data_IF_161305693892
#
_entry.id   IF_161305693892
#
_cell.length_a   1.000
_cell.length_b   1.000
_cell.length_c   1.000
_cell.angle_alpha   90.00
_cell.angle_beta   90.00
_cell.angle_gamma   90.00
#
_symmetry.space_group_name_H-M   'P 1'
#
loop_
_entity.id
_entity.type
_entity.pdbx_description
1 polymer ?
#
# COMPACT_ATOMS: atom_id res chain seq x y z
N UNK A 1 26.22 -42.17 -38.82
CA UNK A 1 26.25 -40.45 -38.50
C UNK A 1 25.44 -40.50 -37.40
N UNK A 2 26.25 -40.39 -36.31
CA UNK A 2 25.68 -40.90 -34.85
C UNK A 2 24.27 -39.50 -34.07
N UNK A 3 22.93 -40.17 -34.44
CA UNK A 3 22.26 -39.53 -34.28
C UNK A 3 21.85 -38.57 -32.95
N UNK A 4 22.42 -39.43 -31.89
CA UNK A 4 22.36 -39.18 -30.25
C UNK A 4 23.41 -38.05 -30.04
N UNK A 5 24.35 -38.20 -30.88
CA UNK A 5 25.20 -36.41 -30.90
C UNK A 5 24.78 -35.29 -31.01
N UNK A 6 23.93 -34.90 -31.99
CA UNK A 6 23.24 -34.28 -32.33
C UNK A 6 22.01 -33.67 -31.69
N UNK A 7 21.27 -34.99 -31.14
CA UNK A 7 20.57 -34.58 -30.03
C UNK A 7 20.96 -33.38 -28.45
N UNK A 8 22.30 -34.86 -28.11
CA UNK A 8 23.05 -33.88 -26.89
C UNK A 8 23.20 -32.40 -27.16
N UNK A 9 23.86 -32.07 -28.58
CA UNK A 9 24.32 -30.75 -28.60
C UNK A 9 23.22 -29.64 -28.63
N UNK A 10 22.36 -30.27 -29.23
CA UNK A 10 20.84 -29.46 -29.48
C UNK A 10 20.31 -28.71 -27.86
N UNK A 11 20.28 -30.01 -26.63
CA UNK A 11 20.34 -29.97 -25.65
C UNK A 11 20.68 -28.96 -25.16
N UNK A 12 21.82 -29.01 -25.12
CA UNK A 12 23.21 -27.84 -24.55
C UNK A 12 23.35 -26.68 -25.06
N UNK A 13 22.60 -26.49 -26.00
CA UNK A 13 22.63 -25.06 -26.58
C UNK A 13 20.95 -24.61 -26.37
N UNK A 14 20.54 -25.23 -25.95
CA UNK A 14 18.78 -24.45 -25.72
C UNK A 14 18.51 -24.68 -24.14
N UNK A 15 19.18 -25.16 -23.47
CA UNK A 15 18.89 -25.16 -21.88
C UNK A 15 19.13 -23.47 -21.65
N UNK A 16 21.03 -23.10 -22.03
CA UNK A 16 20.87 -21.93 -21.50
C UNK A 16 19.94 -20.49 -22.03
N UNK A 17 19.13 -21.05 -23.27
CA UNK A 17 18.74 -19.88 -23.72
C UNK A 17 17.46 -19.72 -22.81
N UNK A 18 16.86 -20.48 -22.36
CA UNK A 18 15.60 -20.17 -21.38
C UNK A 18 15.68 -20.15 -20.42
N UNK A 19 17.17 -20.09 -19.66
CA UNK A 19 17.16 -19.31 -18.13
C UNK A 19 17.48 -18.18 -18.22
N UNK A 20 18.07 -17.48 -19.35
CA UNK A 20 18.05 -15.59 -19.16
C UNK A 20 16.88 -15.36 -19.88
N UNK A 21 15.87 -16.12 -20.54
CA UNK A 21 14.57 -15.01 -20.62
C UNK A 21 14.05 -15.36 -19.17
N UNK A 22 14.10 -15.97 -17.98
CA UNK A 22 13.25 -16.18 -16.80
C UNK A 22 13.58 -15.16 -15.79
N UNK A 23 14.69 -14.36 -16.00
CA UNK A 23 14.96 -13.19 -14.97
C UNK A 23 14.81 -11.87 -15.51
N UNK A 24 13.62 -11.55 -16.22
CA UNK A 24 12.82 -10.35 -16.95
C UNK A 24 11.88 -10.50 -15.85
N UNK A 25 12.17 -10.16 -14.82
CA UNK A 25 10.89 -9.55 -13.75
C UNK A 25 9.68 -9.29 -14.63
N UNK A 26 8.97 -9.78 -15.27
CA UNK A 26 7.63 -8.73 -16.18
C UNK A 26 6.77 -7.68 -14.70
N UNK A 27 7.07 -6.31 -14.77
CA UNK A 27 6.56 -5.35 -14.45
C UNK A 27 5.35 -5.59 -15.28
N UNK A 28 4.18 -5.51 -14.24
CA UNK A 28 2.92 -5.72 -14.69
C UNK A 28 2.51 -4.15 -15.73
N UNK A 29 2.69 -4.84 -17.03
CA UNK A 29 2.69 -3.32 -18.10
C UNK A 29 1.45 -2.58 -18.30
N UNK A 30 0.83 -3.36 -17.54
CA UNK A 30 -0.96 -1.71 -17.00
C UNK A 30 -0.21 -1.43 -16.20
N UNK A 31 0.00 -1.84 -15.20
CA UNK A 31 0.43 -0.89 -13.80
C UNK A 31 1.57 -0.12 -14.08
N UNK A 32 2.56 -0.09 -15.27
CA UNK A 32 3.56 0.58 -15.60
C UNK A 32 3.15 1.71 -16.10
N UNK A 33 2.18 1.44 -16.82
CA UNK A 33 1.72 2.22 -18.40
C UNK A 33 0.84 2.84 -17.50
N UNK A 34 -0.21 3.07 -16.25
CA UNK A 34 -1.05 4.31 -15.51
C UNK A 34 0.28 5.15 -14.98
N UNK A 35 1.24 4.72 -14.21
CA UNK A 35 1.92 5.15 -13.58
C UNK A 35 3.12 6.61 -13.98
N UNK A 36 3.37 6.31 -15.31
CA UNK A 36 3.92 5.95 -16.30
C UNK A 36 3.56 7.49 -17.06
N UNK A 37 2.07 7.60 -17.57
CA UNK A 37 1.02 8.47 -17.70
C UNK A 37 0.66 9.51 -16.26
N UNK A 38 0.45 8.88 -15.45
CA UNK A 38 0.43 9.97 -14.26
C UNK A 38 1.27 11.01 -14.05
N UNK A 39 2.54 9.93 -14.19
CA UNK A 39 3.90 11.21 -13.56
C UNK A 39 4.17 11.90 -14.94
N UNK A 40 3.78 11.93 -16.07
CA UNK A 40 3.83 12.51 -17.08
C UNK A 40 2.79 13.72 -17.58
N UNK A 41 1.92 14.09 -16.62
CA UNK A 41 0.84 14.98 -16.77
C UNK A 41 1.42 16.05 -15.69
N UNK A 42 1.40 15.26 -14.43
CA UNK A 42 1.97 16.01 -13.06
C UNK A 42 3.15 17.24 -13.42
N UNK A 43 2.78 18.21 -12.56
CA UNK A 43 3.41 19.65 -12.73
C UNK A 43 4.65 18.72 -11.99
N UNK A 44 5.45 19.88 -11.32
CA UNK A 44 6.85 19.39 -10.40
C UNK A 44 6.02 19.23 -8.91
N UNK A 45 5.24 20.73 -8.48
CA UNK A 45 4.42 20.46 -7.86
C UNK A 45 3.38 19.36 -7.04
N UNK A 46 2.65 18.82 -8.05
CA UNK A 46 1.84 18.15 -7.73
C UNK A 46 2.64 16.84 -7.37
N UNK A 47 3.79 16.74 -8.57
CA UNK A 47 4.85 15.52 -7.69
C UNK A 47 5.91 15.50 -6.49
N UNK A 48 5.60 16.49 -5.42
CA UNK A 48 6.16 16.67 -4.70
C UNK A 48 5.04 16.48 -3.60
N UNK A 49 3.70 16.91 -4.06
CA UNK A 49 2.74 17.03 -3.26
C UNK A 49 2.25 15.54 -3.21
N UNK A 50 2.65 14.62 -3.99
CA UNK A 50 2.36 13.07 -3.81
C UNK A 50 3.37 12.29 -2.94
N UNK A 51 4.39 13.05 -2.66
CA UNK A 51 5.43 12.83 -1.26
C UNK A 51 4.85 13.18 -0.20
N UNK A 52 4.52 13.92 0.03
CA UNK A 52 3.60 14.58 1.39
C UNK A 52 2.92 13.27 2.21
N UNK A 53 2.93 13.09 3.14
CA UNK A 53 1.97 12.30 4.35
C UNK A 53 1.54 13.40 5.24
N UNK A 54 -0.02 13.56 5.99
CA UNK A 54 -0.57 14.61 6.73
C UNK A 54 -0.94 13.40 7.55
N UNK A 55 -1.23 13.93 9.16
CA UNK A 55 -1.67 12.75 10.16
C UNK A 55 -3.19 13.24 10.02
N UNK A 56 -3.76 12.32 10.67
CA UNK A 56 -5.64 12.98 11.03
C UNK A 56 -6.20 11.93 12.06
N UNK A 57 -6.99 12.63 12.67
CA UNK A 57 -7.20 12.05 14.69
C UNK A 57 -9.14 12.59 14.46
N UNK A 58 -10.00 10.88 13.27
CA UNK A 58 -11.31 11.06 13.49
C UNK A 58 -11.74 10.35 14.45
N UNK A 59 -11.74 11.41 16.01
CA UNK A 59 -12.44 10.78 16.72
C UNK A 59 -13.98 10.57 16.75
N UNK A 60 -14.44 12.01 16.13
CA UNK A 60 -16.22 12.23 15.93
C UNK A 60 -15.88 13.06 14.27
N UNK A 61 -16.86 12.93 13.51
CA UNK A 61 -16.70 13.14 12.40
C UNK A 61 -17.95 14.53 12.03
N UNK A 62 -17.09 15.57 11.48
CA UNK A 62 -17.96 16.99 11.93
C UNK A 62 -17.05 17.23 10.54
N UNK A 63 -18.06 17.81 9.42
CA UNK A 63 -17.45 18.23 8.18
C UNK A 63 -17.19 19.71 8.21
N UNK A 64 -17.94 20.36 9.43
CA UNK A 64 -17.15 21.95 9.98
C UNK A 64 -15.94 21.56 10.70
N UNK A 65 -15.60 20.97 11.12
CA UNK A 65 -14.70 20.85 12.25
C UNK A 65 -13.69 21.79 11.44
N UNK A 66 -12.84 22.59 12.28
CA UNK A 66 -11.91 23.23 11.25
C UNK A 66 -10.61 22.51 11.21
N UNK A 67 -10.22 21.55 11.48
CA UNK A 67 -8.99 20.36 11.61
C UNK A 67 -9.59 20.25 10.35
N UNK A 68 -10.05 19.24 10.24
CA UNK A 68 -10.84 18.51 9.16
C UNK A 68 -10.96 19.41 7.85
N UNK A 69 -11.39 20.16 7.81
CA UNK A 69 -11.56 21.62 6.76
C UNK A 69 -10.33 21.72 6.57
N UNK A 70 -9.40 21.92 7.36
CA UNK A 70 -7.78 22.08 6.85
C UNK A 70 -6.70 21.38 6.19
N UNK A 71 -7.59 19.92 6.78
CA UNK A 71 -6.74 18.64 5.82
C UNK A 71 -7.48 18.89 4.61
N UNK A 72 -8.97 19.11 4.28
CA UNK A 72 -9.25 19.22 2.77
C UNK A 72 -8.63 19.95 2.21
N UNK A 73 -8.73 21.60 2.55
CA UNK A 73 -7.88 22.27 1.79
C UNK A 73 -6.35 21.93 1.42
N UNK A 74 -5.52 21.37 2.10
CA UNK A 74 -4.46 21.11 2.34
C UNK A 74 -4.08 20.00 1.40
N UNK A 75 -5.20 18.88 1.21
CA UNK A 75 -5.29 17.82 0.38
C UNK A 75 -5.23 18.25 -1.36
N UNK A 76 -6.68 19.25 -1.32
CA UNK A 76 -6.66 19.42 -2.69
C UNK A 76 -5.93 21.01 -2.91
N UNK A 77 -5.06 21.84 -2.33
CA UNK A 77 -4.03 22.69 -2.38
C UNK A 77 -2.80 22.04 -2.66
N UNK A 78 -2.25 21.35 -1.95
CA UNK A 78 -0.88 20.53 -1.63
C UNK A 78 -1.06 19.17 -2.51
N UNK A 79 -1.65 18.89 -3.06
CA UNK A 79 -1.60 17.25 -3.80
C UNK A 79 -1.34 16.23 -3.23
N UNK A 80 -1.20 16.39 -1.94
CA UNK A 80 -1.41 15.25 -0.94
C UNK A 80 -0.95 14.07 -1.71
N UNK A 81 -0.27 13.15 -1.36
CA UNK A 81 -0.40 12.03 -1.60
C UNK A 81 -0.96 10.78 -0.61
N UNK A 82 -1.13 11.36 0.55
CA UNK A 82 -1.65 10.36 1.52
C UNK A 82 -2.02 10.54 2.84
N UNK A 83 -2.55 10.16 3.87
CA UNK A 83 -3.28 10.51 5.05
C UNK A 83 -2.76 9.19 6.19
N UNK A 84 -2.36 9.76 6.73
CA UNK A 84 -1.75 8.65 8.55
C UNK A 84 -3.14 8.45 9.38
N UNK A 85 -3.90 7.68 9.66
CA UNK A 85 -4.66 7.84 10.98
C UNK A 85 -4.20 7.42 11.82
N UNK A 86 -4.28 8.44 12.99
CA UNK A 86 -3.07 8.75 14.33
C UNK A 86 -4.23 7.37 15.59
N UNK A 87 -5.58 8.08 15.50
CA UNK A 87 -6.62 7.55 16.30
C UNK A 87 -8.10 7.99 15.61
N UNK A 88 -8.72 7.15 15.96
CA UNK A 88 -10.19 7.00 15.93
C UNK A 88 -11.41 6.09 16.22
N UNK A 89 -12.65 6.24 15.88
CA UNK A 89 -14.02 6.36 15.96
C UNK A 89 -13.95 5.02 14.64
N UNK A 90 -14.13 3.97 15.02
CA UNK A 90 -14.52 3.02 13.30
C UNK A 90 -15.20 4.10 12.14
N UNK A 91 -16.45 4.68 12.54
CA UNK A 91 -17.68 5.23 11.88
C UNK A 91 -17.10 6.51 11.29
N UNK A 92 -16.63 7.44 12.24
CA UNK A 92 -15.80 8.65 11.80
C UNK A 92 -14.48 8.52 11.36
N UNK A 93 -13.64 7.40 11.51
CA UNK A 93 -12.38 6.78 10.77
C UNK A 93 -13.18 7.09 8.65
N UNK A 94 -14.20 5.69 8.73
CA UNK A 94 -14.69 5.40 7.49
C UNK A 94 -15.36 6.80 6.65
N UNK A 95 -16.29 7.80 7.46
CA UNK A 95 -16.57 8.76 7.07
C UNK A 95 -15.27 9.85 6.59
N UNK A 96 -14.73 9.89 7.55
CA UNK A 96 -13.59 10.72 6.82
C UNK A 96 -12.67 10.12 5.82
N UNK A 97 -12.35 9.28 5.80
CA UNK A 97 -11.79 8.59 4.60
C UNK A 97 -12.28 8.88 2.90
N UNK A 98 -13.52 8.50 3.13
CA UNK A 98 -14.80 8.54 1.93
C UNK A 98 -14.58 10.35 1.51
N UNK A 99 -14.49 11.22 2.81
CA UNK A 99 -14.58 12.98 2.28
C UNK A 99 -13.49 13.31 1.63
N UNK A 100 -12.52 12.61 2.36
CA UNK A 100 -10.80 13.30 1.71
C UNK A 100 -10.36 12.27 0.53
N UNK A 101 -10.91 11.25 0.35
CA UNK A 101 -10.93 10.29 -0.81
C UNK A 101 -11.73 11.24 -1.86
N UNK A 102 -13.04 11.62 -1.79
CA UNK A 102 -13.95 12.18 -3.08
C UNK A 102 -13.42 13.49 -3.25
N UNK A 103 -11.94 14.18 -2.47
CA UNK A 103 -11.68 15.54 -2.81
C UNK A 103 -10.35 15.57 -3.68
N UNK A 104 -9.52 14.13 -3.31
CA UNK A 104 -8.29 14.08 -4.41
C UNK A 104 -8.35 13.40 -5.73
N UNK A 105 -8.09 14.22 -6.48
CA UNK A 105 -7.99 13.87 -7.42
C UNK A 105 -6.91 12.92 -7.79
N UNK A 106 -6.14 12.59 -7.19
CA UNK A 106 -5.60 11.01 -7.54
C UNK A 106 -5.99 10.57 -5.83
N UNK A 107 -6.12 9.33 -5.70
CA UNK A 107 -6.34 8.35 -4.69
C UNK A 107 -5.40 7.85 -3.62
N UNK A 108 -5.75 8.65 -2.51
CA UNK A 108 -5.23 8.69 -1.42
C UNK A 108 -4.30 7.17 -0.75
N UNK A 109 -3.07 7.53 -0.59
CA UNK A 109 -3.07 6.47 0.39
C UNK A 109 -3.40 6.20 1.83
N UNK A 110 -4.27 5.65 2.28
CA UNK A 110 -4.41 5.19 3.45
C UNK A 110 -3.66 4.46 4.73
N UNK A 111 -2.68 5.49 5.45
CA UNK A 111 -2.40 4.49 6.47
C UNK A 111 -2.50 4.85 7.78
N UNK A 112 -2.37 3.28 8.50
CA UNK A 112 -2.07 3.45 9.70
C UNK A 112 -1.79 2.11 10.56
N UNK A 113 -0.93 2.63 11.85
CA UNK A 113 -0.22 1.55 12.60
C UNK A 113 -1.28 0.36 12.69
N UNK A 114 -0.89 -0.81 12.53
CA UNK A 114 -2.09 -1.44 13.11
C UNK A 114 -0.82 -3.19 13.58
N UNK A 115 -0.06 -2.68 14.25
CA UNK A 115 1.16 -3.63 14.24
C UNK A 115 0.30 -4.59 15.50
N UNK A 116 -0.31 -4.51 16.28
CA UNK A 116 -0.83 -5.76 17.45
C UNK A 116 -2.64 -5.81 16.81
N UNK A 117 -3.14 -5.38 16.34
CA UNK A 117 -4.27 -5.06 15.59
C UNK A 117 -4.70 -3.83 15.18
N UNK A 118 -6.30 -3.91 15.00
CA UNK A 118 -7.03 -2.35 14.43
C UNK A 118 -6.95 -1.47 15.90
N UNK A 119 -6.89 -2.42 17.15
CA UNK A 119 -6.95 -1.12 18.50
C UNK A 119 -5.65 -0.04 18.69
N UNK A 120 -4.97 -0.60 17.67
CA UNK A 120 -3.64 0.27 18.22
C UNK A 120 -4.43 1.52 17.43
N UNK A 121 -5.31 1.77 16.46
CA UNK A 121 -5.70 3.30 16.20
C UNK A 121 -6.66 3.37 16.13
N UNK A 122 -7.92 1.83 15.86
CA UNK A 122 -9.17 2.06 15.83
C UNK A 122 -9.86 1.97 17.17
N UNK A 123 -10.65 2.59 17.65
CA UNK A 123 -11.14 2.23 18.74
C UNK A 123 -11.94 1.05 19.14
N UNK A 124 -12.46 -0.02 18.35
CA UNK A 124 -12.63 -1.06 17.82
C UNK A 124 -12.38 -2.33 17.49
N UNK A 125 -12.64 -3.69 17.29
CA UNK A 125 -11.57 -4.50 16.92
C UNK A 125 -11.13 -5.80 18.04
N UNK A 126 -10.03 -6.21 17.05
CA UNK A 126 -8.99 -7.42 17.74
C UNK A 126 -7.58 -7.13 17.99
N UNK A 127 -7.89 -6.83 19.43
CA UNK A 127 -6.38 -6.96 19.83
C UNK A 127 -5.52 -8.30 19.86
N UNK A 128 -4.45 -8.41 19.42
CA UNK A 128 -3.38 -9.72 19.27
C UNK A 128 -2.02 -9.09 20.34
N UNK A 129 -1.56 -9.91 20.47
CA UNK A 129 -0.50 -10.72 20.97
C UNK A 129 0.75 -9.29 21.03
N UNK A 130 1.49 -8.40 21.05
CA UNK A 130 2.57 -7.70 20.86
C UNK A 130 3.55 -8.45 19.88
N UNK A 131 4.24 -8.28 18.87
CA UNK A 131 5.36 -8.88 18.57
C UNK A 131 6.76 -9.94 18.73
N UNK A 132 6.74 -9.49 19.83
CA UNK A 132 7.47 -10.44 20.82
C UNK A 132 6.71 -11.56 21.47
N UNK A 133 5.49 -11.26 21.47
CA UNK A 133 4.42 -13.05 22.02
C UNK A 133 4.31 -13.54 21.24
N UNK A 134 4.30 -12.99 19.42
CA UNK A 134 3.82 -13.77 18.41
C UNK A 134 5.37 -14.22 18.47
N UNK A 135 6.66 -13.50 18.36
CA UNK A 135 7.79 -14.47 17.84
C UNK A 135 8.21 -15.85 18.94
N UNK A 136 7.93 -15.42 20.27
CA UNK A 136 7.81 -16.75 20.91
C UNK A 136 7.42 -17.68 20.98
N UNK A 137 6.14 -17.66 20.09
CA UNK A 137 5.78 -18.74 19.66
C UNK A 137 6.60 -19.37 18.71
N UNK A 138 7.54 -19.37 17.71
CA UNK A 138 8.09 -20.11 16.46
C UNK A 138 7.34 -20.35 15.66
N UNK A 139 6.25 -19.56 15.56
CA UNK A 139 5.02 -20.15 14.43
C UNK A 139 4.77 -18.71 13.45
N UNK A 140 5.53 -19.24 12.04
CA UNK A 140 5.07 -18.47 11.00
C UNK A 140 3.22 -18.37 10.99
N UNK A 141 2.64 -19.27 11.49
CA UNK A 141 1.41 -19.38 10.95
C UNK A 141 0.70 -18.43 11.76
N UNK A 142 1.15 -18.52 12.85
CA UNK A 142 0.21 -17.23 13.54
C UNK A 142 0.69 -15.96 13.23
N UNK A 143 2.19 -15.53 13.32
CA UNK A 143 2.45 -14.40 12.34
C UNK A 143 1.77 -13.99 11.05
N UNK A 144 1.31 -14.93 10.36
CA UNK A 144 0.28 -14.61 8.92
C UNK A 144 -0.86 -14.28 9.20
N UNK A 145 -1.54 -15.21 10.49
CA UNK A 145 -2.79 -14.94 11.07
C UNK A 145 -3.17 -14.03 11.23
N UNK A 146 -2.43 -13.11 12.32
CA UNK A 146 -2.61 -12.08 12.80
C UNK A 146 -2.66 -11.04 11.49
N UNK A 147 -1.53 -10.78 10.59
CA UNK A 147 -1.67 -10.18 9.87
C UNK A 147 -2.96 -9.97 8.74
N UNK A 148 -3.40 -11.15 8.86
CA UNK A 148 -5.05 -11.56 8.23
C UNK A 148 -6.06 -11.23 8.31
N UNK A 149 -5.90 -11.52 9.64
CA UNK A 149 -7.05 -10.44 10.75
C UNK A 149 -7.49 -9.07 10.85
N UNK A 150 -5.92 -8.53 10.32
CA UNK A 150 -5.78 -7.40 11.12
C UNK A 150 -6.22 -6.56 9.23
N UNK A 151 -5.71 -6.76 8.49
CA UNK A 151 -6.02 -6.21 7.04
C UNK A 151 -7.21 -6.36 6.20
#
# INVERSE_FOLDING_TARGET
MNMHKLFRNLYFCILPLMVVLSCAGSREEKQADWVDRQMSIMSLEQKVGQMMVFDYTPNFFNENDPVFRNLIETIEKCHVGGVIIWRGNPYAVARSIDRIQAVSDIPLLIMADMEWGTPMRINEGINFPINMAIGATGSEDYAYTVGKITA
#
